data_IF_951169205520
#
_entry.id   IF_951169205520
#
_cell.length_a   1.000
_cell.length_b   1.000
_cell.length_c   1.000
_cell.angle_alpha   90.00
_cell.angle_beta   90.00
_cell.angle_gamma   90.00
#
_symmetry.space_group_name_H-M   'P 1'
#
loop_
_entity.id
_entity.type
_entity.pdbx_description
1 polymer ?
#
# COMPACT_ATOMS: atom_id res chain seq x y z
N UNK A 1 -21.97 37.40 22.99
CA UNK A 1 -21.00 37.08 23.54
C UNK A 1 -19.79 37.60 22.66
N UNK A 2 -19.17 38.24 24.26
CA UNK A 2 -18.31 39.48 23.68
C UNK A 2 -16.95 39.22 22.70
N UNK A 3 -16.73 39.25 21.31
CA UNK A 3 -15.52 38.90 20.85
C UNK A 3 -14.28 39.60 21.64
N UNK A 4 -13.28 38.31 21.94
CA UNK A 4 -11.98 38.98 22.52
C UNK A 4 -10.97 39.11 21.08
N UNK A 5 -10.14 39.81 20.66
CA UNK A 5 -9.50 40.18 20.15
C UNK A 5 -7.79 40.53 20.45
N UNK A 6 -7.10 40.15 20.39
CA UNK A 6 -5.55 40.70 20.71
C UNK A 6 -4.86 40.54 19.73
N UNK A 7 -3.50 41.11 19.61
CA UNK A 7 -2.44 40.89 19.13
C UNK A 7 -1.30 40.71 19.86
N UNK A 8 -0.97 39.07 19.36
CA UNK A 8 -0.16 38.29 20.22
C UNK A 8 1.48 38.17 19.68
N UNK A 9 2.72 38.33 20.64
CA UNK A 9 3.60 38.43 19.80
C UNK A 9 4.05 36.85 19.64
N UNK A 10 4.19 36.41 18.67
CA UNK A 10 4.45 34.95 17.95
C UNK A 10 6.00 34.56 17.68
N UNK A 11 6.53 35.28 18.18
CA UNK A 11 8.29 34.62 17.91
C UNK A 11 9.23 34.98 16.97
N UNK A 12 10.06 34.85 17.14
CA UNK A 12 11.79 35.69 15.64
C UNK A 12 11.51 34.42 14.23
N UNK A 13 11.21 34.94 13.12
CA UNK A 13 11.89 34.10 12.34
C UNK A 13 12.90 34.72 11.60
N UNK A 14 14.34 33.68 11.64
CA UNK A 14 15.89 34.41 10.97
C UNK A 14 15.19 34.85 9.50
N UNK A 15 15.47 36.16 9.19
CA UNK A 15 15.49 36.59 7.87
C UNK A 15 16.68 36.44 7.00
N UNK A 16 16.32 35.79 5.95
CA UNK A 16 17.39 35.79 4.90
C UNK A 16 18.30 37.22 4.50
N UNK A 17 19.16 37.14 4.03
CA UNK A 17 20.51 38.13 3.81
C UNK A 17 19.92 38.31 2.48
N UNK A 18 20.26 39.78 1.84
CA UNK A 18 20.22 39.99 0.30
C UNK A 18 21.42 38.78 -0.54
N UNK A 19 22.28 38.04 0.15
CA UNK A 19 23.00 36.90 -0.37
C UNK A 19 22.45 36.30 -0.39
N UNK A 20 21.34 35.19 0.11
CA UNK A 20 20.75 34.24 0.21
C UNK A 20 21.14 33.18 1.81
N UNK A 21 22.08 34.42 2.55
CA UNK A 21 22.50 33.05 3.73
C UNK A 21 21.46 33.73 5.12
N UNK A 22 21.89 32.74 6.14
CA UNK A 22 21.17 33.62 7.75
C UNK A 22 22.31 33.48 8.08
N UNK A 23 21.90 34.69 9.71
CA UNK A 23 22.97 35.00 11.01
C UNK A 23 22.16 34.49 11.90
N UNK A 24 23.18 32.89 12.68
CA UNK A 24 22.52 32.08 13.71
C UNK A 24 23.60 32.83 14.96
N UNK A 25 23.54 32.96 15.87
CA UNK A 25 24.04 32.66 16.70
C UNK A 25 25.53 33.27 16.44
N UNK A 26 25.60 34.83 15.36
CA UNK A 26 26.39 35.71 15.07
C UNK A 26 27.36 34.90 14.02
N UNK A 27 27.41 33.86 13.11
CA UNK A 27 27.65 32.67 12.64
C UNK A 27 26.87 32.99 11.25
N UNK A 28 27.54 33.35 10.05
CA UNK A 28 26.24 33.24 8.49
C UNK A 28 26.16 31.71 8.30
N UNK A 29 25.52 31.41 8.16
CA UNK A 29 24.86 29.67 7.71
C UNK A 29 23.90 29.85 6.80
N UNK A 30 24.17 28.90 5.59
CA UNK A 30 23.45 28.43 4.30
C UNK A 30 22.34 27.51 4.57
N UNK A 31 21.37 27.85 4.17
CA UNK A 31 20.31 26.13 3.97
C UNK A 31 20.61 25.56 2.88
N UNK A 32 21.06 24.68 3.22
CA UNK A 32 20.94 23.42 1.71
C UNK A 32 19.60 22.77 1.19
N UNK A 33 19.60 23.39 -0.26
CA UNK A 33 18.33 22.61 -0.79
C UNK A 33 18.51 20.74 -1.14
N UNK A 34 17.51 20.67 -0.05
CA UNK A 34 17.29 19.17 -0.30
C UNK A 34 16.73 18.40 -1.51
N UNK A 35 17.36 17.41 -1.89
CA UNK A 35 16.77 16.42 -2.84
C UNK A 35 16.01 15.23 -2.34
N UNK A 36 15.35 14.81 -2.31
CA UNK A 36 14.07 14.00 -1.50
C UNK A 36 13.10 13.11 -2.94
N UNK A 37 12.75 11.91 -2.67
CA UNK A 37 11.84 11.22 -3.34
C UNK A 37 10.17 11.93 -3.42
N UNK A 38 9.93 12.39 -4.57
CA UNK A 38 8.89 12.99 -4.87
C UNK A 38 7.18 12.04 -4.26
N UNK A 39 6.52 12.37 -3.84
CA UNK A 39 5.45 12.46 -3.43
C UNK A 39 4.86 11.19 -4.68
N UNK A 40 3.60 10.22 -4.11
CA UNK A 40 3.57 9.71 -5.27
C UNK A 40 3.83 7.97 -4.74
N UNK A 41 3.39 6.77 -6.03
CA UNK A 41 4.22 5.57 -5.87
C UNK A 41 4.72 5.10 -6.39
N UNK A 42 5.74 4.23 -5.68
CA UNK A 42 7.01 3.14 -6.18
C UNK A 42 6.66 1.94 -6.28
N UNK A 43 7.21 1.01 -7.05
CA UNK A 43 7.28 -0.23 -7.21
C UNK A 43 8.56 -1.02 -7.77
N UNK A 44 9.12 -2.03 -6.34
CA UNK A 44 11.06 -2.07 -6.06
C UNK A 44 11.29 -3.23 -6.35
N UNK A 45 11.82 -4.30 -7.04
CA UNK A 45 12.43 -5.09 -6.42
C UNK A 45 13.77 -5.37 -6.13
N UNK A 46 14.60 -6.08 -5.93
CA UNK A 46 15.38 -6.31 -4.74
C UNK A 46 16.61 -7.12 -5.19
N UNK A 47 16.54 -7.74 -7.07
CA UNK A 47 16.55 -8.36 -8.14
C UNK A 47 17.56 -9.54 -7.28
N UNK A 48 16.71 -10.00 -6.17
CA UNK A 48 17.16 -11.61 -5.32
C UNK A 48 18.57 -11.00 -4.78
N UNK A 49 19.30 -9.99 -4.22
CA UNK A 49 19.98 -9.23 -3.10
C UNK A 49 20.12 -9.66 -1.99
N UNK A 50 18.63 -9.12 -1.61
CA UNK A 50 18.20 -9.73 0.16
C UNK A 50 17.98 -10.36 0.82
N UNK A 51 17.80 -11.94 0.39
CA UNK A 51 17.91 -13.14 1.12
C UNK A 51 18.66 -14.38 0.31
N UNK A 52 19.18 -14.86 1.02
CA UNK A 52 19.97 -15.82 1.10
C UNK A 52 19.35 -17.06 -0.23
N UNK A 53 18.54 -17.32 -0.66
CA UNK A 53 17.68 -17.95 -1.28
C UNK A 53 17.93 -17.85 -2.82
N UNK A 54 18.09 -15.91 -2.66
CA UNK A 54 18.14 -15.43 -4.29
C UNK A 54 17.06 -15.16 -4.95
N UNK A 55 16.19 -15.74 -3.88
CA UNK A 55 14.88 -14.94 -4.27
C UNK A 55 14.21 -13.44 -4.47
N UNK A 56 13.39 -12.95 -5.72
CA UNK A 56 13.50 -11.51 -5.51
C UNK A 56 12.22 -11.46 -4.98
N UNK A 57 12.38 -10.43 -3.72
CA UNK A 57 11.27 -10.17 -3.03
C UNK A 57 10.79 -8.27 -3.82
N UNK A 58 9.59 -8.21 -3.80
CA UNK A 58 8.60 -7.17 -4.65
C UNK A 58 8.34 -6.25 -3.56
N UNK A 59 8.03 -4.74 -3.26
CA UNK A 59 8.08 -4.04 -2.23
C UNK A 59 6.93 -3.02 -3.18
N UNK A 60 5.95 -2.02 -2.72
CA UNK A 60 5.61 -0.79 -3.07
C UNK A 60 5.76 0.07 -1.77
N UNK A 61 6.00 1.51 -2.03
CA UNK A 61 5.93 2.56 -1.28
C UNK A 61 5.19 3.53 -1.72
N UNK A 62 3.80 3.82 -0.94
CA UNK A 62 3.38 5.43 -1.05
C UNK A 62 3.89 6.08 -0.23
N UNK A 63 4.52 7.35 -1.13
CA UNK A 63 4.84 8.37 -0.35
C UNK A 63 3.93 9.75 -0.66
N UNK A 64 3.86 9.87 0.83
CA UNK A 64 2.80 11.39 0.83
C UNK A 64 3.86 12.72 0.42
N UNK A 65 3.28 13.73 0.09
CA UNK A 65 4.01 14.98 0.46
C UNK A 65 3.63 15.19 1.86
N UNK A 66 2.60 15.38 2.62
CA UNK A 66 2.69 15.03 3.98
C UNK A 66 1.67 13.99 4.40
N UNK A 67 2.28 13.39 6.13
CA UNK A 67 0.99 12.30 6.25
C UNK A 67 1.85 10.78 6.40
N UNK A 68 1.15 9.98 6.68
CA UNK A 68 1.82 8.51 7.38
C UNK A 68 2.69 8.25 5.68
N UNK A 69 3.62 7.70 5.62
CA UNK A 69 4.04 6.22 4.62
C UNK A 69 3.28 5.07 4.58
N UNK A 70 2.71 4.62 3.60
CA UNK A 70 2.39 2.78 3.52
C UNK A 70 3.91 2.18 2.60
N UNK A 71 3.77 1.12 3.08
CA UNK A 71 5.11 0.68 2.45
C UNK A 71 4.40 -1.11 2.65
N UNK A 72 4.46 -1.80 1.70
CA UNK A 72 4.05 -3.15 1.30
C UNK A 72 5.34 -4.26 0.89
N UNK A 73 5.82 -4.95 1.31
CA UNK A 73 7.01 -5.91 0.78
C UNK A 73 6.37 -7.22 1.45
N UNK A 74 6.38 -8.24 0.40
CA UNK A 74 6.51 -9.44 0.30
C UNK A 74 7.79 -10.34 1.03
N UNK A 75 7.72 -11.04 1.34
CA UNK A 75 9.15 -11.67 2.36
C UNK A 75 9.17 -13.15 1.53
N UNK A 76 9.96 -13.95 1.57
CA UNK A 76 10.46 -14.83 1.37
C UNK A 76 9.69 -16.23 0.91
N UNK A 77 8.33 -16.46 1.96
CA UNK A 77 7.48 -17.07 1.97
C UNK A 77 6.43 -16.75 1.50
N UNK A 78 6.18 -15.87 0.27
CA UNK A 78 4.86 -14.95 0.24
C UNK A 78 4.33 -14.70 0.88
N UNK A 79 4.43 -14.17 1.96
CA UNK A 79 3.56 -13.21 2.73
C UNK A 79 3.63 -11.48 2.39
N UNK A 80 2.34 -11.12 1.87
CA UNK A 80 2.20 -9.83 1.75
C UNK A 80 2.33 -8.98 2.90
N UNK A 81 3.16 -8.51 3.16
CA UNK A 81 3.44 -7.39 4.59
C UNK A 81 3.14 -5.74 4.43
N UNK A 82 2.18 -5.13 5.25
CA UNK A 82 2.43 -3.13 5.70
C UNK A 82 2.98 -3.28 6.57
N UNK A 83 3.97 -2.14 6.32
CA UNK A 83 3.90 -1.46 7.45
C UNK A 83 3.48 0.01 7.04
N UNK A 84 2.92 0.87 8.11
CA UNK A 84 3.14 2.45 8.12
C UNK A 84 4.15 2.93 8.86
N UNK A 85 4.35 4.34 8.86
CA UNK A 85 5.74 4.99 9.19
C UNK A 85 7.12 4.35 9.39
N UNK A 86 7.20 3.00 9.00
CA UNK A 86 8.46 2.75 9.09
C UNK A 86 8.18 1.51 10.30
N UNK A 87 6.96 1.42 10.92
CA UNK A 87 6.97 0.42 12.28
C UNK A 87 6.57 -0.91 12.06
N UNK A 88 6.44 -1.86 13.04
CA UNK A 88 6.32 -3.07 12.69
C UNK A 88 5.37 -3.64 11.77
N UNK A 89 6.17 -4.31 11.08
CA UNK A 89 5.29 -5.19 10.19
C UNK A 89 3.35 -5.87 10.68
N UNK A 90 2.90 -6.05 10.17
CA UNK A 90 1.24 -6.07 9.59
C UNK A 90 1.08 -7.37 8.58
N UNK A 91 0.19 -8.36 8.51
CA UNK A 91 0.14 -8.75 7.16
C UNK A 91 -1.03 -8.09 6.54
N UNK A 92 -1.00 -7.77 5.37
CA UNK A 92 -1.40 -6.80 4.12
C UNK A 92 -3.16 -6.37 4.29
N UNK A 93 -3.40 -7.99 4.59
CA UNK A 93 -5.30 -8.03 4.90
C UNK A 93 -5.56 -7.34 5.99
N UNK A 94 -5.21 -7.21 6.92
CA UNK A 94 -5.51 -6.35 8.26
C UNK A 94 -5.88 -4.90 7.46
N UNK A 95 -5.09 -4.47 7.00
CA UNK A 95 -5.19 -2.92 6.50
C UNK A 95 -6.09 -2.54 5.51
N UNK A 96 -6.44 -3.86 3.84
CA UNK A 96 -7.53 -3.95 3.47
C UNK A 96 -8.99 -4.47 4.47
N UNK A 97 -9.10 -5.03 5.50
CA UNK A 97 -10.30 -5.25 6.33
C UNK A 97 -10.56 -3.91 6.91
N UNK A 98 -8.93 -3.13 7.91
CA UNK A 98 -9.81 -1.90 8.08
C UNK A 98 -10.35 -0.72 7.21
N UNK A 99 -10.29 -1.26 5.23
CA UNK A 99 -10.60 -0.36 4.74
C UNK A 99 -12.22 -0.75 4.87
N UNK A 100 -12.89 -1.85 5.28
CA UNK A 100 -14.01 -2.09 4.86
C UNK A 100 -14.10 -3.36 4.72
N UNK A 101 -12.95 -3.94 3.30
CA UNK A 101 -13.77 -4.95 2.92
C UNK A 101 -13.65 -6.50 3.53
N UNK A 102 -14.64 -7.05 2.87
CA UNK A 102 -14.55 -8.53 3.35
C UNK A 102 -13.37 -9.43 2.86
N UNK A 103 -13.41 -10.53 3.67
CA UNK A 103 -12.48 -11.51 3.11
C UNK A 103 -12.53 -12.13 1.78
N UNK A 104 -13.99 -12.25 1.48
CA UNK A 104 -14.04 -12.55 0.03
C UNK A 104 -14.22 -11.37 -1.03
N UNK A 105 -14.52 -10.01 -0.91
CA UNK A 105 -13.83 -9.11 -1.40
C UNK A 105 -12.50 -9.08 -1.86
N UNK A 106 -11.59 -9.24 -0.61
CA UNK A 106 -10.32 -9.41 -1.00
C UNK A 106 -10.04 -10.38 -1.86
N UNK A 107 -10.83 -11.58 -1.78
CA UNK A 107 -9.87 -12.80 -2.59
C UNK A 107 -10.64 -12.67 -4.13
N UNK A 108 -12.04 -12.25 -4.24
CA UNK A 108 -12.08 -11.91 -5.42
C UNK A 108 -11.39 -10.70 -6.19
N UNK A 109 -10.85 -9.49 -5.29
CA UNK A 109 -10.29 -8.38 -6.12
C UNK A 109 -8.74 -9.01 -6.87
N UNK A 110 -8.00 -10.24 -5.93
CA UNK A 110 -6.87 -10.76 -6.05
C UNK A 110 -7.32 -12.11 -7.58
N UNK A 111 -7.86 -12.70 -6.94
CA UNK A 111 -8.11 -14.18 -7.67
C UNK A 111 -9.13 -14.10 -8.39
N UNK A 112 -9.46 -14.94 -9.95
CA UNK A 112 -10.13 -15.33 -10.66
C UNK A 112 -10.70 -15.96 -9.90
N UNK A 113 -12.13 -16.62 -10.08
CA UNK A 113 -12.83 -17.51 -9.79
C UNK A 113 -13.06 -18.33 -10.82
N UNK A 114 -13.65 -19.69 -10.19
CA UNK A 114 -13.99 -20.77 -11.16
C UNK A 114 -15.47 -21.68 -10.29
N UNK A 115 -16.42 -21.14 -11.04
CA UNK A 115 -17.80 -22.02 -11.19
C UNK A 115 -18.06 -23.55 -11.16
N UNK A 116 -18.00 -24.23 -10.01
CA UNK A 116 -18.63 -25.46 -10.07
C UNK A 116 -19.83 -26.59 -9.67
N UNK A 117 -20.27 -26.66 -10.76
CA UNK A 117 -21.74 -27.56 -11.44
C UNK A 117 -21.37 -28.63 -10.45
N UNK A 118 -22.29 -29.49 -9.52
CA UNK A 118 -22.97 -30.52 -9.40
C UNK A 118 -23.89 -30.84 -10.25
N UNK A 119 -23.92 -32.35 -10.58
CA UNK A 119 -25.12 -33.05 -11.65
C UNK A 119 -25.32 -34.46 -10.70
N UNK A 120 -26.30 -33.89 -9.96
CA UNK A 120 -27.20 -35.41 -9.16
C UNK A 120 -27.32 -36.57 -9.80
N UNK A 121 -28.17 -36.34 -10.87
CA UNK A 121 -28.45 -37.22 -12.13
C UNK A 121 -27.35 -38.06 -12.75
N UNK A 122 -26.26 -37.73 -12.87
CA UNK A 122 -24.92 -37.86 -13.61
C UNK A 122 -24.05 -38.24 -12.39
N UNK A 123 -24.72 -37.74 -11.37
CA UNK A 123 -22.92 -37.80 -10.44
C UNK A 123 -21.69 -37.62 -11.06
N UNK A 124 -21.53 -36.47 -11.41
CA UNK A 124 -20.33 -35.67 -12.24
C UNK A 124 -20.46 -34.09 -12.16
N UNK A 125 -19.21 -33.76 -11.54
CA UNK A 125 -18.78 -32.12 -11.84
C UNK A 125 -18.40 -32.02 -13.36
N UNK A 126 -18.90 -30.67 -12.88
CA UNK A 126 -18.64 -29.97 -14.34
C UNK A 126 -18.24 -28.28 -13.69
N UNK A 127 -17.43 -27.64 -15.09
CA UNK A 127 -17.15 -26.51 -14.63
C UNK A 127 -17.15 -25.61 -16.12
N UNK A 128 -17.28 -24.20 -16.32
CA UNK A 128 -17.45 -23.34 -16.94
C UNK A 128 -15.58 -23.25 -17.56
N UNK A 129 -15.36 -23.09 -18.56
CA UNK A 129 -14.16 -23.76 -19.32
C UNK A 129 -13.95 -22.24 -19.74
N UNK A 130 -12.66 -21.49 -18.97
CA UNK A 130 -11.94 -20.41 -19.72
C UNK A 130 -10.62 -20.77 -20.17
N UNK A 131 -10.91 -20.17 -21.09
CA UNK A 131 -9.51 -20.74 -21.92
C UNK A 131 -8.34 -19.82 -21.47
N UNK A 132 -7.92 -18.71 -21.37
CA UNK A 132 -7.48 -17.68 -20.72
C UNK A 132 -7.07 -18.22 -19.54
N UNK A 133 -7.45 -18.86 -18.67
CA UNK A 133 -6.53 -19.44 -17.36
C UNK A 133 -6.12 -20.48 -17.80
N UNK A 134 -6.72 -21.18 -18.68
CA UNK A 134 -6.15 -22.49 -18.62
C UNK A 134 -5.12 -22.73 -19.80
N UNK A 135 -4.53 -21.96 -20.69
CA UNK A 135 -3.77 -21.45 -21.68
C UNK A 135 -2.64 -22.37 -21.64
N UNK A 136 -1.90 -22.03 -20.43
CA UNK A 136 -0.42 -22.39 -20.39
C UNK A 136 -0.32 -23.62 -19.11
N UNK A 137 -1.78 -24.19 -18.77
CA UNK A 137 -1.88 -25.32 -18.03
C UNK A 137 -1.51 -26.41 -18.45
N UNK A 138 -1.34 -27.99 -17.90
CA UNK A 138 -0.95 -29.18 -18.44
C UNK A 138 -2.36 -29.58 -17.83
N UNK A 139 -2.92 -30.20 -18.69
CA UNK A 139 -4.30 -31.03 -18.62
C UNK A 139 -4.23 -32.40 -18.30
N UNK A 140 -4.92 -32.30 -17.27
CA UNK A 140 -4.25 -34.11 -16.61
C UNK A 140 -5.09 -35.26 -16.55
N UNK A 141 -6.57 -34.41 -17.29
CA UNK A 141 -7.37 -35.77 -17.45
C UNK A 141 -8.22 -35.12 -19.05
N UNK A 142 -8.86 -36.24 -19.60
CA UNK A 142 -10.08 -35.53 -20.50
C UNK A 142 -10.68 -34.58 -20.78
N UNK A 143 -10.47 -33.26 -21.81
CA UNK A 143 -11.72 -32.77 -21.83
C UNK A 143 -13.15 -32.85 -22.51
N UNK A 144 -14.05 -33.19 -21.77
CA UNK A 144 -15.04 -33.59 -22.43
C UNK A 144 -16.28 -32.59 -22.13
N UNK A 145 -17.16 -32.50 -23.54
CA UNK A 145 -17.83 -30.84 -23.58
C UNK A 145 -19.20 -31.67 -22.83
N UNK A 146 -19.70 -31.29 -21.61
CA UNK A 146 -20.93 -31.58 -21.05
C UNK A 146 -22.40 -31.32 -21.81
N UNK A 147 -22.54 -30.62 -23.06
CA UNK A 147 -23.55 -30.64 -23.49
C UNK A 147 -23.53 -31.64 -24.43
N UNK A 148 -22.41 -32.13 -25.13
CA UNK A 148 -22.22 -32.99 -25.88
C UNK A 148 -21.82 -34.53 -26.18
N UNK A 149 -21.32 -34.91 -24.75
CA UNK A 149 -20.49 -35.38 -24.14
C UNK A 149 -19.37 -36.23 -25.45
N UNK A 150 -18.99 -35.02 -26.39
CA UNK A 150 -17.61 -35.63 -26.69
C UNK A 150 -16.43 -35.14 -26.58
N UNK A 151 -15.79 -36.56 -26.41
CA UNK A 151 -14.35 -36.32 -25.44
C UNK A 151 -13.44 -35.75 -26.70
N UNK A 152 -12.76 -34.52 -26.14
CA UNK A 152 -11.81 -33.44 -26.95
C UNK A 152 -10.64 -34.47 -27.34
N UNK A 153 -10.15 -34.86 -28.43
CA UNK A 153 -9.01 -35.51 -28.73
C UNK A 153 -7.30 -34.36 -28.76
N UNK A 154 -7.68 -34.08 -27.32
CA UNK A 154 -6.77 -33.45 -26.60
C UNK A 154 -5.27 -34.40 -26.05
N UNK A 155 -4.07 -33.98 -25.79
CA UNK A 155 -2.90 -34.57 -25.29
C UNK A 155 -3.11 -34.06 -23.98
N UNK A 156 -3.27 -35.10 -22.74
CA UNK A 156 -3.01 -34.75 -21.42
C UNK A 156 -2.10 -34.26 -21.20
N UNK A 157 -0.98 -34.52 -21.81
CA UNK A 157 0.49 -34.26 -21.59
C UNK A 157 1.16 -32.80 -21.46
N UNK A 158 0.49 -32.25 -22.69
CA UNK A 158 1.08 -31.08 -22.97
C UNK A 158 0.09 -29.70 -22.93
N UNK A 159 0.55 -28.42 -22.74
CA UNK A 159 -0.21 -27.61 -22.66
C UNK A 159 -1.08 -27.13 -23.29
N UNK A 160 -2.18 -26.34 -23.22
CA UNK A 160 -3.24 -25.88 -24.41
C UNK A 160 -2.57 -24.83 -25.25
N UNK A 161 -1.87 -24.35 -24.96
CA UNK A 161 -0.88 -22.99 -25.74
C UNK A 161 0.05 -24.30 -26.80
N UNK A 162 0.54 -25.31 -26.39
CA UNK A 162 1.36 -25.96 -27.30
C UNK A 162 0.40 -27.59 -27.81
N UNK A 163 -0.99 -27.62 -27.64
CA UNK A 163 -1.50 -28.41 -28.50
C UNK A 163 -1.49 -27.92 -29.65
N UNK A 164 -1.46 -29.32 -30.88
CA UNK A 164 -1.49 -28.96 -32.19
C UNK A 164 -2.16 -27.72 -33.01
N UNK A 165 -2.04 -27.04 -33.95
CA UNK A 165 -2.23 -25.90 -34.60
C UNK A 165 -3.73 -26.43 -34.88
N UNK A 166 -4.40 -27.79 -35.18
CA UNK A 166 -5.67 -28.23 -35.55
C UNK A 166 -6.68 -28.59 -34.27
N UNK A 167 -5.77 -28.57 -33.39
CA UNK A 167 -7.24 -28.81 -32.13
C UNK A 167 -7.41 -26.91 -31.16
N UNK A 168 -7.01 -26.45 -31.29
CA UNK A 168 -6.40 -25.34 -31.08
C UNK A 168 -8.32 -24.22 -31.13
N UNK A 169 -8.46 -23.73 -32.23
CA UNK A 169 -9.86 -23.93 -32.85
C UNK A 169 -10.96 -24.78 -31.85
N UNK A 170 -11.08 -26.04 -31.86
CA UNK A 170 -11.65 -26.38 -31.32
C UNK A 170 -12.12 -26.35 -29.62
N UNK A 171 -10.72 -26.16 -28.99
CA UNK A 171 -10.83 -25.84 -27.67
C UNK A 171 -11.02 -24.47 -27.42
N UNK A 172 -11.01 -23.32 -27.96
CA UNK A 172 -11.35 -22.07 -28.15
C UNK A 172 -12.57 -21.86 -28.24
N UNK A 173 -13.77 -22.89 -28.88
CA UNK A 173 -14.58 -23.04 -29.13
C UNK A 173 -15.78 -23.85 -27.68
N UNK A 174 -15.11 -24.15 -26.96
CA UNK A 174 -15.12 -24.17 -25.62
C UNK A 174 -15.53 -23.32 -24.48
N UNK A 175 -14.82 -21.90 -25.00
CA UNK A 175 -14.95 -20.97 -23.88
C UNK A 175 -16.26 -20.28 -23.93
N UNK A 176 -16.73 -20.54 -22.80
CA UNK A 176 -17.92 -20.49 -22.02
C UNK A 176 -18.25 -21.62 -22.14
N UNK A 177 -18.60 -22.70 -22.55
CA UNK A 177 -19.02 -24.10 -21.89
C UNK A 177 -18.69 -24.53 -21.17
N UNK A 178 -19.57 -25.63 -20.60
CA UNK A 178 -19.52 -26.70 -19.34
C UNK A 178 -18.80 -27.68 -19.90
N UNK A 179 -17.66 -27.97 -18.94
CA UNK A 179 -16.66 -29.17 -19.37
C UNK A 179 -17.01 -30.07 -18.05
N UNK A 180 -16.79 -31.23 -18.25
CA UNK A 180 -16.94 -32.50 -16.97
C UNK A 180 -15.50 -32.52 -17.13
N UNK A 181 -15.23 -32.45 -15.27
CA UNK A 181 -13.91 -32.08 -13.98
C UNK A 181 -14.00 -33.81 -13.57
N UNK A 182 -13.32 -34.23 -13.35
CA UNK A 182 -12.88 -35.69 -12.08
C UNK A 182 -12.95 -34.78 -10.73
N UNK A 183 -14.14 -35.75 -10.07
CA UNK A 183 -13.73 -35.21 -8.09
C UNK A 183 -12.03 -35.05 -7.91
N UNK A 184 -11.18 -35.10 -8.39
CA UNK A 184 -10.05 -35.39 -7.42
C UNK A 184 -9.55 -34.28 -8.18
N UNK A 185 -9.87 -33.40 -8.68
CA UNK A 185 -9.14 -31.77 -9.63
C UNK A 185 -9.90 -30.77 -8.15
N UNK A 186 -11.06 -31.19 -7.73
CA UNK A 186 -11.69 -30.58 -6.98
C UNK A 186 -11.12 -30.48 -5.41
N UNK A 187 -10.66 -31.26 -5.06
CA UNK A 187 -10.23 -31.51 -3.60
C UNK A 187 -9.22 -30.80 -3.89
N UNK A 188 -8.74 -30.10 -2.46
CA UNK A 188 -7.77 -29.46 -1.78
C UNK A 188 -7.82 -28.08 -2.50
N UNK A 189 -9.09 -27.74 -3.59
CA UNK A 189 -9.46 -26.42 -3.95
C UNK A 189 -9.75 -25.56 -2.88
N UNK A 190 -9.71 -24.32 -3.16
CA UNK A 190 -10.07 -23.28 -2.32
C UNK A 190 -11.44 -22.84 -2.76
N UNK A 191 -12.61 -22.12 -1.23
CA UNK A 191 -13.59 -21.86 -1.81
C UNK A 191 -13.65 -20.43 -2.05
N UNK A 192 -14.29 -19.81 -2.77
CA UNK A 192 -14.10 -18.22 -3.03
C UNK A 192 -15.23 -17.30 -2.03
N UNK A 193 -16.26 -18.48 -1.99
CA UNK A 193 -17.44 -17.57 -1.14
C UNK A 193 -17.96 -18.79 0.35
N UNK A 194 -18.36 -17.96 1.17
CA UNK A 194 -19.41 -18.53 1.97
C UNK A 194 -19.83 -19.78 1.25
N UNK A 195 -20.66 -21.14 1.38
CA UNK A 195 -21.79 -21.93 0.58
C UNK A 195 -22.34 -22.26 2.33
N UNK A 196 -24.15 -21.62 2.02
CA UNK A 196 -24.88 -21.32 2.92
C UNK A 196 -25.93 -22.76 2.50
N UNK A 197 -25.93 -23.66 3.47
CA UNK A 197 -27.24 -24.45 3.02
C UNK A 197 -28.65 -23.03 3.43
N UNK A 198 -29.68 -22.47 2.68
CA UNK A 198 -30.93 -22.26 3.16
C UNK A 198 -31.64 -22.64 3.73
N UNK A 199 -31.90 -24.05 3.58
CA UNK A 199 -33.12 -24.53 4.85
C UNK A 199 -32.24 -24.38 6.37
N UNK A 200 -31.47 -24.71 6.52
CA UNK A 200 -30.63 -24.83 7.83
C UNK A 200 -30.22 -23.49 8.56
N UNK A 201 -29.79 -22.49 7.40
CA UNK A 201 -29.12 -21.42 7.98
C UNK A 201 -27.54 -21.71 8.16
N UNK A 202 -26.87 -22.79 8.27
CA UNK A 202 -25.89 -23.20 8.57
C UNK A 202 -24.60 -22.94 7.15
N UNK A 203 -23.65 -22.78 7.49
CA UNK A 203 -22.13 -22.35 6.72
C UNK A 203 -21.63 -23.67 6.36
N UNK A 204 -21.72 -24.70 5.32
CA UNK A 204 -21.31 -25.56 5.13
C UNK A 204 -19.93 -26.00 4.83
N UNK A 205 -19.34 -24.60 3.85
CA UNK A 205 -17.82 -24.13 3.42
C UNK A 205 -17.99 -22.89 3.51
N UNK A 206 -16.82 -22.70 4.48
CA UNK A 206 -15.95 -21.31 4.79
C UNK A 206 -15.35 -20.25 3.27
N UNK A 207 -15.13 -19.28 2.98
CA UNK A 207 -14.42 -18.21 2.15
C UNK A 207 -13.25 -19.00 3.16
N UNK A 208 -12.30 -18.95 2.21
CA UNK A 208 -10.85 -19.40 1.72
C UNK A 208 -10.37 -20.66 2.41
N UNK A 209 -11.62 -21.56 2.98
CA UNK A 209 -11.39 -22.73 3.61
C UNK A 209 -11.48 -23.69 2.56
N UNK A 210 -10.50 -25.16 2.91
CA UNK A 210 -9.97 -26.28 1.78
C UNK A 210 -11.09 -27.26 1.82
N UNK A 211 -11.70 -27.61 0.10
CA UNK A 211 -12.53 -28.44 -0.04
C UNK A 211 -11.82 -29.86 0.32
N UNK A 212 -12.34 -30.20 1.30
CA UNK A 212 -12.26 -32.03 1.25
C UNK A 212 -13.64 -32.54 1.11
N UNK A 213 -13.40 -34.15 1.16
CA UNK A 213 -13.90 -35.18 0.46
C UNK A 213 -15.46 -35.05 1.69
N UNK A 214 -15.05 -34.92 2.75
CA UNK A 214 -16.12 -34.57 3.91
C UNK A 214 -17.18 -33.29 3.52
N UNK A 215 -16.35 -32.45 2.58
CA UNK A 215 -17.48 -31.11 2.86
C UNK A 215 -18.27 -31.47 1.42
N UNK A 216 -17.44 -32.00 0.40
CA UNK A 216 -18.14 -32.47 -0.78
C UNK A 216 -19.77 -33.06 -0.48
N UNK A 217 -19.26 -34.05 0.39
CA UNK A 217 -20.54 -35.01 1.03
C UNK A 217 -21.51 -34.09 1.68
N UNK A 218 -21.19 -33.51 2.81
CA UNK A 218 -21.81 -32.31 3.41
C UNK A 218 -22.78 -31.40 2.10
N UNK A 219 -22.15 -31.24 1.01
CA UNK A 219 -22.82 -30.54 0.19
C UNK A 219 -24.16 -30.94 -0.36
N UNK A 220 -23.84 -32.51 -1.17
CA UNK A 220 -24.64 -33.01 -2.05
C UNK A 220 -25.25 -33.53 -1.40
N UNK A 221 -25.40 -33.70 0.50
CA UNK A 221 -26.57 -34.06 1.03
C UNK A 221 -27.49 -32.96 1.34
N UNK A 222 -26.56 -31.74 1.74
CA UNK A 222 -27.47 -30.44 1.41
C UNK A 222 -28.57 -29.89 0.21
N UNK A 223 -27.78 -30.55 -0.90
CA UNK A 223 -28.39 -30.83 -1.83
C UNK A 223 -27.92 -29.11 -3.03
N UNK A 224 -26.68 -28.91 -2.46
CA UNK A 224 -25.98 -27.52 -3.56
C UNK A 224 -25.17 -27.98 -3.88
N UNK A 225 -25.84 -27.67 -6.16
CA UNK A 225 -25.49 -28.04 -6.24
C UNK A 225 -24.44 -27.07 -7.46
N UNK A 226 -24.15 -25.89 -7.09
CA UNK A 226 -23.05 -24.89 -7.33
C UNK A 226 -22.56 -24.18 -6.39
N UNK A 227 -20.97 -24.07 -6.29
CA UNK A 227 -20.32 -23.62 -5.26
C UNK A 227 -18.82 -22.67 -6.30
N UNK A 228 -18.06 -21.87 -5.87
CA UNK A 228 -17.51 -21.22 -6.21
C UNK A 228 -15.82 -21.75 -5.75
N UNK A 229 -14.97 -21.76 -6.56
CA UNK A 229 -13.54 -22.00 -6.13
C UNK A 229 -12.67 -21.01 -6.51
N UNK A 230 -11.56 -20.94 -5.77
CA UNK A 230 -10.50 -19.32 -6.73
C UNK A 230 -9.54 -20.52 -7.03
N UNK A 231 -9.03 -19.58 -8.15
CA UNK A 231 -8.00 -20.14 -9.48
C UNK A 231 -6.72 -19.57 -9.36
N UNK A 232 -5.64 -20.26 -8.67
CA UNK A 232 -4.63 -20.37 -8.41
C UNK A 232 -3.44 -20.99 -8.94
N UNK A 233 -2.99 -21.12 -9.49
CA UNK A 233 -1.88 -22.02 -10.22
C UNK A 233 -0.50 -22.65 -9.16
N UNK A 234 -0.13 -21.49 -8.63
CA UNK A 234 1.22 -21.35 -7.75
C UNK A 234 2.49 -21.30 -8.59
N UNK A 235 2.21 -21.30 -10.34
CA UNK A 235 3.23 -21.25 -11.41
C UNK A 235 3.22 -19.41 -11.81
N UNK A 236 1.71 -19.54 -12.07
CA UNK A 236 1.71 -17.69 -12.65
C UNK A 236 1.03 -17.42 -11.27
N UNK A 237 0.11 -17.53 -10.79
CA UNK A 237 -0.67 -17.10 -9.90
C UNK A 237 -0.38 -17.30 -8.70
N UNK A 238 0.13 -16.58 -7.87
CA UNK A 238 0.84 -16.84 -6.44
C UNK A 238 -0.54 -17.20 -5.51
N UNK A 239 -0.61 -17.62 -4.58
CA UNK A 239 -1.55 -18.00 -3.45
C UNK A 239 -1.39 -17.25 -2.34
N UNK A 240 -0.16 -16.07 -2.55
CA UNK A 240 0.35 -14.82 -1.40
C UNK A 240 -0.74 -14.44 -0.72
N UNK A 241 -1.85 -14.04 -1.18
CA UNK A 241 -2.64 -13.72 -0.78
C UNK A 241 -3.25 -14.19 0.53
N UNK A 242 -4.21 -15.33 0.13
CA UNK A 242 -4.25 -16.58 0.82
C UNK A 242 -3.68 -16.57 2.16
N UNK A 243 -2.43 -16.89 1.78
CA UNK A 243 -0.90 -17.23 2.68
C UNK A 243 -1.12 -16.15 3.98
N UNK A 244 -1.70 -15.19 3.39
CA UNK A 244 -1.52 -13.92 4.28
C UNK A 244 -2.65 -13.62 5.05
N UNK A 245 -3.99 -14.07 4.28
CA UNK A 245 -5.01 -14.16 5.10
C UNK A 245 -4.89 -15.11 6.57
N UNK A 246 -4.40 -16.18 6.24
CA UNK A 246 -4.06 -16.94 7.52
C UNK A 246 -3.31 -16.86 8.18
N UNK A 247 -2.39 -16.26 8.09
CA UNK A 247 -1.79 -15.21 9.19
C UNK A 247 -2.64 -14.04 10.08
N UNK A 248 -3.53 -13.81 9.34
CA UNK A 248 -4.40 -12.60 9.72
C UNK A 248 -5.28 -12.96 10.89
N UNK A 249 -4.83 -12.74 11.90
CA UNK A 249 -6.21 -12.71 13.27
C UNK A 249 -7.27 -12.38 13.05
N UNK A 250 -7.61 -11.31 12.33
CA UNK A 250 -8.71 -10.63 12.50
C UNK A 250 -10.18 -10.86 11.46
N UNK A 251 -11.01 -10.92 11.83
CA UNK A 251 -11.80 -11.47 11.51
C UNK A 251 -12.62 -10.14 10.58
N UNK A 252 -13.30 -8.73 11.54
CA UNK A 252 -14.07 -8.14 10.99
C UNK A 252 -13.44 -6.30 10.96
N UNK A 253 -13.85 -5.57 10.39
CA UNK A 253 -13.13 -3.89 10.55
C UNK A 253 -12.72 -3.53 11.70
N UNK A 254 -13.46 -3.54 12.54
CA UNK A 254 -13.31 -3.44 14.21
C UNK A 254 -11.84 -3.53 14.27
N UNK A 255 -12.13 -4.74 14.81
CA UNK A 255 -10.39 -5.74 15.20
C UNK A 255 -9.32 -5.16 14.17
N UNK A 256 -9.83 -5.51 12.90
CA UNK A 256 -8.54 -4.42 12.27
C UNK A 256 -7.80 -3.51 12.86
N UNK A 257 -9.11 -2.34 12.58
CA UNK A 257 -8.95 -0.57 12.83
C UNK A 257 -7.69 -1.17 14.26
N UNK A 258 -8.27 -1.67 15.33
CA UNK A 258 -7.61 -1.91 16.76
C UNK A 258 -6.08 -2.52 16.80
N UNK A 259 -6.15 -3.66 15.50
CA UNK A 259 -4.75 -3.80 15.58
C UNK A 259 -3.52 -3.04 15.09
N UNK A 260 -4.21 -2.09 14.02
CA UNK A 260 -3.49 -0.92 13.65
C UNK A 260 -3.29 -0.15 14.68
N UNK A 261 -3.87 0.32 15.54
CA UNK A 261 -4.13 1.25 16.86
C UNK A 261 -2.88 0.79 17.75
N UNK A 262 -3.04 -0.51 17.65
CA UNK A 262 -2.43 -0.94 18.93
C UNK A 262 -0.93 -1.07 18.50
N UNK A 263 -0.55 -0.93 16.88
CA UNK A 263 0.49 -0.92 16.55
C UNK A 263 1.31 0.24 16.08
N UNK A 264 0.24 1.33 16.29
CA UNK A 264 0.37 2.84 16.26
C UNK A 264 1.17 3.53 17.70
N UNK A 265 0.40 3.17 18.51
CA UNK A 265 0.35 3.25 19.80
C UNK A 265 0.57 2.33 21.22
N UNK A 266 1.51 1.60 21.12
CA UNK A 266 1.83 0.86 22.35
C UNK A 266 1.83 1.58 23.60
N UNK A 267 0.91 0.92 23.86
CA UNK A 267 0.76 1.37 25.77
C UNK A 267 -0.75 1.97 25.70
N UNK A 268 -1.47 2.65 24.90
CA UNK A 268 -2.62 3.53 25.03
C UNK A 268 -3.79 2.33 24.56
N UNK A 269 -4.95 1.99 25.58
CA UNK A 269 -5.86 1.16 25.83
C UNK A 269 -6.83 1.06 24.10
N UNK A 270 -6.75 0.59 23.52
CA UNK A 270 -7.57 0.97 22.10
C UNK A 270 -9.25 1.01 22.74
N UNK A 271 -9.80 2.08 22.34
CA UNK A 271 -11.13 2.35 22.32
C UNK A 271 -11.52 2.56 20.66
N UNK A 272 -12.48 1.91 20.02
CA UNK A 272 -13.12 1.61 18.38
C UNK A 272 -12.91 3.22 18.10
N UNK A 273 -13.75 3.86 18.29
CA UNK A 273 -14.04 5.16 17.82
C UNK A 273 -12.45 5.62 18.33
N UNK A 274 -11.56 5.93 19.20
CA UNK A 274 -10.39 6.53 19.08
C UNK A 274 -9.36 5.72 18.08
N UNK A 275 -9.30 4.64 18.06
CA UNK A 275 -9.23 3.76 17.07
C UNK A 275 -9.41 3.98 15.41
N UNK A 276 -10.63 4.22 15.04
CA UNK A 276 -11.11 4.66 14.20
C UNK A 276 -11.00 5.98 13.69
N UNK A 277 -11.08 6.99 14.74
CA UNK A 277 -10.50 8.45 14.54
C UNK A 277 -9.35 8.46 14.26
N UNK A 278 -8.23 7.28 14.46
CA UNK A 278 -6.54 7.40 14.25
C UNK A 278 -6.35 6.93 12.94
N UNK A 279 -7.32 6.03 12.41
CA UNK A 279 -7.19 5.49 10.96
C UNK A 279 -7.90 6.13 9.92
N UNK A 280 -8.42 7.02 9.54
CA UNK A 280 -8.93 7.95 9.31
C UNK A 280 -8.04 9.83 9.18
N UNK A 281 -7.24 9.73 10.47
CA UNK A 281 -6.23 10.81 10.60
C UNK A 281 -5.30 10.19 9.54
N UNK A 282 -5.06 9.04 9.45
CA UNK A 282 -3.54 8.70 8.85
C UNK A 282 -3.69 8.60 7.05
N UNK A 283 -4.62 8.71 6.56
CA UNK A 283 -4.87 8.52 4.76
C UNK A 283 -6.08 8.99 5.00
N UNK A 284 -7.15 9.27 5.14
CA UNK A 284 -8.34 10.17 4.40
C UNK A 284 -8.36 11.37 5.00
N UNK A 285 -7.86 12.21 6.05
CA UNK A 285 -8.09 13.66 6.62
C UNK A 285 -7.03 14.37 5.90
N UNK A 286 -7.33 15.30 5.02
CA UNK A 286 -6.55 16.56 4.72
C UNK A 286 -6.15 17.00 5.20
N UNK A 287 -6.29 17.52 6.27
CA UNK A 287 -5.80 18.30 7.62
C UNK A 287 -4.15 17.73 7.80
N UNK A 288 -4.02 16.15 7.57
CA UNK A 288 -2.94 15.53 8.33
C UNK A 288 -2.45 14.75 6.93
N UNK A 289 -2.88 14.06 5.89
CA UNK A 289 -2.59 13.40 4.61
C UNK A 289 -2.79 14.22 3.45
N UNK A 290 -1.65 14.47 2.40
CA UNK A 290 -1.44 15.17 1.62
C UNK A 290 -0.91 14.61 0.33
N UNK A 291 -0.99 14.04 -0.73
CA UNK A 291 0.09 13.39 -1.70
C UNK A 291 0.44 14.77 -3.03
N UNK A 292 -0.22 15.51 -2.66
CA UNK A 292 -0.06 16.73 -3.40
C UNK A 292 -0.97 16.48 -5.00
N UNK A 293 -0.63 17.78 -5.56
CA UNK A 293 -1.12 17.26 -7.42
C UNK A 293 -0.18 16.70 -8.00
N UNK A 294 1.38 16.84 -8.13
CA UNK A 294 2.33 16.20 -8.35
C UNK A 294 2.00 14.17 -7.86
N UNK A 295 1.64 14.09 -6.61
CA UNK A 295 1.61 12.56 -6.16
C UNK A 295 0.19 12.11 -6.12
N UNK A 296 -0.55 12.62 -6.62
CA UNK A 296 -2.03 12.48 -7.34
C UNK A 296 -1.86 11.53 -8.82
N UNK A 297 -1.20 12.98 -9.30
CA UNK A 297 -0.97 12.58 -10.88
C UNK A 297 -0.09 11.51 -10.89
N UNK A 298 1.22 11.68 -10.25
CA UNK A 298 2.02 10.26 -10.72
C UNK A 298 1.04 8.84 -10.06
N UNK A 299 0.20 8.87 -8.85
CA UNK A 299 -0.52 7.89 -8.78
C UNK A 299 -1.51 6.97 -10.04
N UNK A 300 -2.10 8.16 -10.08
CA UNK A 300 -3.36 7.92 -11.60
C UNK A 300 -2.52 7.47 -12.72
N UNK A 301 -1.55 8.38 -13.60
CA UNK A 301 -0.50 7.74 -13.92
C UNK A 301 -0.51 5.83 -14.01
N UNK A 302 -0.20 5.96 -12.51
CA UNK A 302 0.78 4.29 -12.65
C UNK A 302 -0.02 3.53 -12.73
N UNK A 303 -1.30 3.78 -11.91
CA UNK A 303 -1.98 2.69 -11.50
C UNK A 303 -3.55 2.93 -12.68
N UNK A 304 -3.02 3.96 -13.28
CA UNK A 304 -4.31 3.97 -14.91
C UNK A 304 -6.13 4.33 -13.73
N UNK A 305 -5.74 5.22 -12.97
CA UNK A 305 -7.08 5.67 -11.91
C UNK A 305 -6.96 6.88 -12.89
N UNK A 306 -8.33 7.74 -13.06
CA UNK A 306 -9.44 8.50 -13.28
C UNK A 306 -9.41 9.48 -12.19
N UNK A 307 -9.15 10.22 -11.35
CA UNK A 307 -9.71 11.23 -10.20
C UNK A 307 -8.56 12.38 -10.04
N UNK A 308 -9.88 13.34 -9.81
CA UNK A 308 -9.21 14.64 -9.96
C UNK A 308 -7.96 15.10 -9.62
N UNK A 309 -7.09 15.53 -9.84
CA UNK A 309 -5.79 16.29 -9.20
C UNK A 309 -6.24 16.55 -8.31
N UNK A 310 -6.89 17.45 -7.76
CA UNK A 310 -7.61 18.01 -6.80
C UNK A 310 -7.55 17.32 -5.48
N UNK A 311 -8.54 16.08 -5.27
CA UNK A 311 -7.94 14.79 -4.68
C UNK A 311 -6.54 14.32 -3.94
N UNK A 312 -6.43 15.27 -2.82
CA UNK A 312 -4.97 15.12 -2.47
C UNK A 312 -4.52 13.64 -1.61
N UNK A 313 -5.97 13.53 -0.86
CA UNK A 313 -5.85 12.08 0.22
C UNK A 313 -5.72 11.23 -0.47
N UNK A 314 -5.78 9.73 0.35
CA UNK A 314 -5.52 8.53 -0.60
C UNK A 314 -7.08 8.38 -0.29
N UNK A 315 -7.82 7.15 -1.61
CA UNK A 315 -8.88 6.93 -1.17
C UNK A 315 -8.71 5.02 -1.04
N UNK A 316 -9.73 4.27 -0.85
CA UNK A 316 -9.69 3.41 -0.21
C UNK A 316 -9.41 2.25 -1.38
N UNK A 317 -9.76 2.34 -2.80
CA UNK A 317 -9.70 2.31 -4.10
C UNK A 317 -8.10 2.36 -4.51
N UNK A 318 -7.43 3.38 -3.81
CA UNK A 318 -6.15 3.60 -4.57
C UNK A 318 -5.20 2.51 -3.57
N UNK A 319 -5.28 2.44 -2.46
CA UNK A 319 -4.53 1.54 -1.74
C UNK A 319 -4.99 -0.37 -2.14
N UNK A 320 -6.08 -0.16 -2.66
CA UNK A 320 -6.36 -1.71 -2.96
C UNK A 320 -6.04 -1.78 -4.32
N UNK A 321 -5.81 -0.43 -5.04
CA UNK A 321 -5.10 -0.72 -6.55
C UNK A 321 -3.76 -1.04 -6.57
N UNK A 322 -3.07 0.13 -5.64
CA UNK A 322 -1.16 -0.51 -5.24
C UNK A 322 -1.34 -1.98 -4.97
N UNK A 323 -2.02 -2.81 -4.11
CA UNK A 323 -1.54 -4.02 -3.57
C UNK A 323 -2.07 -4.69 -4.79
N UNK A 324 -2.89 -4.51 -5.51
CA UNK A 324 -3.23 -5.51 -6.95
C UNK A 324 -2.26 -5.16 -7.98
N UNK A 325 -1.74 -4.27 -8.50
CA UNK A 325 -0.33 -3.79 -9.30
C UNK A 325 0.79 -4.26 -8.54
N UNK A 326 1.30 -4.94 -7.29
CA UNK A 326 2.09 -4.85 -6.88
C UNK A 326 1.91 -6.30 -6.76
N UNK A 327 1.28 -6.95 -6.67
CA UNK A 327 1.15 -8.68 -6.80
C UNK A 327 1.04 -9.02 -8.17
N UNK A 328 0.30 -8.42 -9.29
CA UNK A 328 0.45 -8.51 -10.83
C UNK A 328 1.70 -8.05 -11.39
N UNK A 329 3.01 -7.63 -10.51
CA UNK A 329 4.18 -7.06 -10.94
C UNK A 329 5.19 -8.80 -10.57
N UNK A 330 4.69 -9.03 -9.15
CA UNK A 330 4.95 -10.06 -8.36
C UNK A 330 5.09 -11.43 -9.44
N UNK A 331 3.65 -11.67 -9.73
CA UNK A 331 3.43 -12.72 -10.83
C UNK A 331 4.04 -12.86 -12.25
N UNK A 332 3.52 -10.95 -12.61
CA UNK A 332 4.44 -11.36 -13.99
C UNK A 332 6.09 -11.40 -13.78
N UNK A 333 6.11 -10.99 -13.21
CA UNK A 333 8.06 -10.78 -12.76
C UNK A 333 8.34 -9.74 -13.69
N UNK A 334 7.52 -8.39 -13.27
CA UNK A 334 7.85 -7.15 -13.55
C UNK A 334 8.83 -6.72 -13.21
N UNK A 335 9.36 -5.78 -14.03
CA UNK A 335 10.58 -4.76 -13.44
C UNK A 335 9.83 -3.80 -12.65
N UNK A 336 10.52 -3.29 -11.37
CA UNK A 336 10.72 -2.26 -10.61
C UNK A 336 10.65 -0.99 -11.10
N UNK A 337 10.25 -0.29 -10.59
CA UNK A 337 10.51 1.49 -10.91
C UNK A 337 11.94 1.56 -10.61
N UNK A 338 12.89 2.37 -11.80
CA UNK A 338 13.98 3.87 -10.96
C UNK A 338 13.38 4.56 -10.28
N UNK A 339 13.99 4.31 -9.43
CA UNK A 339 13.66 5.08 -7.85
C UNK A 339 14.83 6.15 -7.94
N UNK A 340 15.91 6.21 -9.03
CA UNK A 340 17.29 7.04 -8.63
C UNK A 340 16.57 8.13 -10.07
N UNK A 341 16.00 7.62 -10.84
CA UNK A 341 15.37 8.74 -12.17
C UNK A 341 15.05 9.98 -11.22
N UNK A 342 15.64 11.01 -11.71
CA UNK A 342 15.50 12.18 -11.23
C UNK A 342 14.24 12.70 -11.22
N UNK A 343 13.34 12.28 -12.22
CA UNK A 343 11.77 12.77 -12.56
C UNK A 343 11.20 12.13 -11.05
N UNK A 344 11.68 11.30 -10.60
CA UNK A 344 11.07 10.59 -8.83
C UNK A 344 12.18 11.32 -8.09
N UNK A 345 12.72 12.17 -7.80
CA UNK A 345 13.55 13.57 -7.16
C UNK A 345 12.48 14.60 -7.04
N UNK A 346 12.83 15.29 -6.22
CA UNK A 346 12.10 16.24 -6.00
C UNK A 346 13.19 17.62 -5.18
N UNK A 347 13.40 18.58 -5.30
CA UNK A 347 13.74 19.57 -4.39
C UNK A 347 13.54 20.73 -3.66
N UNK A 348 13.08 20.71 -2.75
CA UNK A 348 13.12 21.30 -1.29
C UNK A 348 13.56 22.18 -1.52
N UNK A 349 13.26 23.79 -1.19
CA UNK A 349 13.89 24.82 -1.49
C UNK A 349 13.68 25.17 -0.01
N UNK A 350 14.34 26.09 0.64
CA UNK A 350 14.50 26.41 1.83
C UNK A 350 13.49 26.71 2.71
N UNK A 351 12.24 28.06 2.14
CA UNK A 351 10.95 28.31 2.14
C UNK A 351 10.09 26.57 2.48
N UNK A 352 9.83 25.59 1.79
CA UNK A 352 9.32 24.88 2.24
C UNK A 352 9.51 24.07 3.43
N UNK A 353 11.17 23.98 3.62
CA UNK A 353 12.00 23.50 4.78
C UNK A 353 11.17 24.04 6.27
N UNK A 354 11.52 25.07 5.90
CA UNK A 354 11.19 26.33 7.08
C UNK A 354 9.55 26.51 7.49
N UNK A 355 8.39 26.55 6.30
CA UNK A 355 7.15 26.04 6.30
C UNK A 355 6.72 24.38 6.84
N UNK A 356 7.52 23.85 6.37
CA UNK A 356 7.21 22.09 7.28
C UNK A 356 7.94 22.18 8.81
N UNK A 357 8.64 23.19 9.30
CA UNK A 357 9.08 23.16 10.79
C UNK A 357 7.86 24.07 11.90
N UNK A 358 7.61 24.96 11.09
CA UNK A 358 7.15 25.95 11.40
C UNK A 358 5.38 25.77 11.66
N UNK A 359 4.88 24.64 10.96
CA UNK A 359 3.91 24.15 11.02
C UNK A 359 3.47 22.39 12.18
N UNK A 360 5.41 22.02 12.40
CA UNK A 360 5.32 21.05 13.36
C UNK A 360 5.34 21.87 14.36
N UNK A 361 5.54 23.23 14.87
CA UNK A 361 5.24 23.78 16.10
C UNK A 361 4.23 24.34 15.82
N UNK A 362 3.74 24.62 14.91
CA UNK A 362 1.84 25.13 15.00
C UNK A 362 0.97 24.06 15.62
N UNK A 363 1.13 22.71 15.30
CA UNK A 363 0.76 21.72 15.64
C UNK A 363 0.95 21.08 17.29
N UNK A 364 2.18 21.39 17.86
CA UNK A 364 2.93 21.33 18.92
C UNK A 364 1.80 22.19 20.04
N UNK A 365 1.93 23.56 19.50
CA UNK A 365 1.05 24.41 20.10
C UNK A 365 -0.25 24.48 20.24
N UNK A 366 -1.44 24.00 18.54
CA UNK A 366 -2.42 23.46 18.42
C UNK A 366 -3.09 22.45 20.02
N UNK A 367 -2.12 21.69 20.63
CA UNK A 367 -2.39 20.92 20.80
C UNK A 367 -2.59 21.29 22.54
N UNK A 368 -1.68 21.99 23.17
CA UNK A 368 -1.34 22.74 24.17
C UNK A 368 -2.25 23.52 24.58
N UNK A 369 -2.96 24.38 23.24
CA UNK A 369 -4.10 25.45 23.13
C UNK A 369 -5.23 24.42 23.16
N UNK A 370 -5.26 22.94 22.40
CA UNK A 370 -7.13 22.22 22.84
C UNK A 370 -6.89 22.37 24.55
N UNK A 371 -5.66 21.41 25.11
CA UNK A 371 -5.73 20.78 26.65
C UNK A 371 -5.89 21.78 27.19
N UNK A 372 -5.46 23.11 27.08
CA UNK A 372 -5.70 24.34 28.10
C UNK A 372 -7.31 24.63 28.07
N UNK A 373 -7.77 24.83 26.87
CA UNK A 373 -9.17 25.34 26.83
C UNK A 373 -10.46 24.36 27.41
N UNK A 374 -9.83 23.17 27.70
CA UNK A 374 -10.91 21.99 27.86
C UNK A 374 -10.69 22.28 29.64
N UNK A 375 -9.40 22.70 30.04
CA UNK A 375 -9.24 22.93 31.29
C UNK A 375 -9.72 23.89 32.58
N UNK A 376 -10.01 24.93 31.97
CA UNK A 376 -9.78 26.47 31.99
C UNK A 376 -11.59 27.05 31.53
N UNK A 377 -11.92 28.02 32.22
CA UNK A 377 -13.34 28.59 31.90
C UNK A 377 -13.20 29.58 30.61
N UNK A 378 -13.75 29.60 29.95
CA UNK A 378 -13.56 30.08 29.06
C UNK A 378 -13.85 31.99 28.75
N UNK A 379 -14.73 32.56 29.90
CA UNK A 379 -15.05 33.77 30.00
C UNK A 379 -14.15 34.68 30.65
N UNK A 380 -12.64 34.11 31.44
CA UNK A 380 -11.76 34.20 32.00
C UNK A 380 -10.61 34.50 30.97
N UNK A 381 -10.63 33.45 30.00
CA UNK A 381 -9.11 33.20 29.11
C UNK A 381 -9.41 34.46 28.16
N UNK A 382 -7.99 35.14 27.88
CA UNK A 382 -7.73 36.05 26.81
C UNK A 382 -6.38 35.11 25.87
N UNK A 383 -6.61 35.46 24.58
CA UNK A 383 -5.57 34.98 23.17
C UNK A 383 -4.19 34.60 23.95
N UNK A 384 -3.77 35.52 24.67
CA UNK A 384 -2.11 35.44 24.91
C UNK A 384 -2.10 34.55 26.20
N UNK A 385 -2.89 34.01 27.03
CA UNK A 385 -2.98 32.83 27.90
C UNK A 385 -2.66 31.62 26.99
N UNK A 386 -3.22 31.00 25.83
CA UNK A 386 -2.76 30.26 24.73
C UNK A 386 -2.26 30.71 24.24
N UNK A 387 -1.54 30.93 23.79
CA UNK A 387 -0.58 31.22 22.63
C UNK A 387 0.57 31.48 23.40
N UNK A 388 1.72 30.74 23.16
CA UNK A 388 2.51 30.16 23.70
C UNK A 388 4.18 30.42 22.82
N UNK A 389 4.68 31.32 22.01
CA UNK A 389 5.45 31.63 21.29
C UNK A 389 7.06 30.40 21.45
N UNK A 390 7.11 30.05 22.55
CA UNK A 390 8.38 28.91 22.64
C UNK A 390 7.94 27.51 21.58
N UNK A 391 7.16 27.56 21.97
CA UNK A 391 6.93 25.65 21.07
C UNK A 391 7.13 25.78 19.52
N UNK A 392 7.00 27.48 19.04
CA UNK A 392 7.53 27.08 17.70
C UNK A 392 8.76 27.91 16.96
N UNK A 393 9.07 29.06 18.23
CA UNK A 393 10.21 29.23 17.90
C UNK A 393 11.18 28.52 19.18
N UNK A 394 11.51 27.01 19.56
CA UNK A 394 12.20 26.49 19.51
C UNK A 394 12.25 25.12 18.24
N UNK A 395 11.10 24.72 17.61
CA UNK A 395 11.69 24.07 16.39
C UNK A 395 12.33 24.92 15.32
N UNK A 396 12.12 26.23 15.40
CA UNK A 396 13.02 26.95 14.16
C UNK A 396 14.28 27.04 14.75
N UNK A 397 14.61 27.53 15.82
CA UNK A 397 15.94 27.77 16.36
C UNK A 397 17.02 26.04 16.50
N UNK A 398 16.46 24.62 16.74
CA UNK A 398 16.42 24.12 16.42
C UNK A 398 16.99 23.29 14.69
N UNK A 399 15.79 24.01 14.10
CA UNK A 399 15.91 23.55 12.96
C UNK A 399 17.17 24.16 12.29
N UNK A 400 17.76 25.60 12.75
CA UNK A 400 18.65 26.68 12.38
C UNK A 400 19.92 26.31 12.77
N UNK A 401 20.16 25.74 14.45
CA UNK A 401 21.10 25.67 14.87
C UNK A 401 21.19 23.79 14.46
N UNK A 402 20.83 23.28 14.51
CA UNK A 402 21.53 21.68 14.53
C UNK A 402 20.82 20.90 13.40
N UNK A 403 20.38 21.73 12.37
CA UNK A 403 19.55 20.53 11.22
C UNK A 403 21.19 20.37 10.33
N UNK A 404 21.01 19.19 9.79
CA UNK A 404 22.28 18.87 8.79
C UNK A 404 22.04 19.73 7.33
N UNK A 405 21.03 20.05 7.21
CA UNK A 405 20.42 21.58 5.75
C UNK A 405 21.17 22.55 6.51
N UNK A 406 21.65 23.14 7.90
CA UNK A 406 22.02 24.20 8.26
C UNK A 406 23.52 24.68 8.35
N UNK A 407 23.91 24.62 7.38
CA UNK A 407 25.66 24.72 7.79
C UNK A 407 26.31 25.98 7.44
N UNK A 408 27.38 25.74 8.08
CA UNK A 408 28.45 26.88 8.10
C UNK A 408 28.77 27.50 6.82
N UNK A 409 28.84 28.77 6.98
CA UNK A 409 28.68 29.16 5.09
C UNK A 409 30.64 29.16 4.92
N UNK A 410 30.70 28.89 3.44
CA UNK A 410 31.92 27.99 2.74
C UNK A 410 32.51 29.53 2.42
N UNK A 411 33.22 30.65 3.31
CA UNK A 411 33.70 31.45 3.06
C UNK A 411 35.36 31.99 2.77
N UNK A 412 35.69 30.90 1.98
CA UNK A 412 37.17 30.35 1.56
C UNK A 412 37.38 31.33 0.19
N UNK A 413 36.42 31.57 -0.77
CA UNK A 413 36.42 32.24 -2.02
C UNK A 413 35.08 32.60 -2.75
N UNK A 414 34.79 33.57 -3.46
CA UNK A 414 33.51 33.72 -3.43
C UNK A 414 32.62 32.42 -4.73
N UNK A 415 33.40 31.80 -5.55
CA UNK A 415 33.59 30.08 -6.01
C UNK A 415 32.53 29.77 -4.93
N UNK A 416 33.47 29.17 -4.00
CA UNK A 416 33.37 28.27 -3.06
C UNK A 416 31.75 28.76 -2.14
N UNK A 417 31.30 29.98 -2.27
CA UNK A 417 30.32 30.52 -1.72
C UNK A 417 29.06 30.49 -2.60
N UNK A 418 29.31 30.58 -3.91
CA UNK A 418 28.26 30.28 -4.90
C UNK A 418 27.52 29.04 -4.72
N UNK A 419 28.70 27.97 -5.04
CA UNK A 419 29.01 26.34 -5.33
C UNK A 419 27.97 26.02 -4.04
N UNK A 420 28.42 26.48 -2.71
CA UNK A 420 27.60 26.32 -1.71
C UNK A 420 26.01 26.40 -1.36
N UNK A 421 25.81 27.86 -1.74
CA UNK A 421 23.84 28.35 -2.20
C UNK A 421 23.29 27.30 -3.00
N UNK A 422 24.19 26.77 -4.36
CA UNK A 422 23.53 26.14 -5.23
C UNK A 422 23.62 24.49 -4.95
N UNK A 423 24.47 24.20 -3.93
CA UNK A 423 24.21 22.50 -3.57
C UNK A 423 23.24 21.95 -3.04
N UNK A 424 22.98 20.89 -3.90
CA UNK A 424 21.58 19.51 -3.76
C UNK A 424 22.34 18.57 -2.55
N UNK A 425 21.81 18.62 -1.33
CA UNK A 425 21.67 17.39 -0.37
C UNK A 425 20.83 16.22 -0.32
N UNK A 426 20.46 14.98 -0.50
CA UNK A 426 20.00 13.92 -0.40
C UNK A 426 19.86 13.82 1.13
N UNK A 427 20.82 13.72 1.97
CA UNK A 427 20.36 13.93 3.72
C UNK A 427 19.55 15.12 4.17
N UNK A 428 19.36 14.87 5.50
CA UNK A 428 18.61 15.35 6.58
C UNK A 428 17.14 14.62 6.48
N UNK A 429 16.22 15.54 7.12
CA UNK A 429 14.91 14.97 8.02
C UNK A 429 14.44 14.47 6.37
N UNK A 430 13.54 12.98 6.40
CA UNK A 430 13.34 12.54 5.30
C UNK A 430 13.57 11.98 3.67
N UNK A 431 15.12 12.18 4.26
CA UNK A 431 16.06 12.23 2.73
C UNK A 431 16.61 10.48 3.19
N UNK A 432 17.63 10.35 2.83
CA UNK A 432 18.92 9.37 3.32
C UNK A 432 19.09 9.80 4.38
N UNK A 433 19.72 8.58 5.01
CA UNK A 433 20.87 8.88 6.07
C UNK A 433 22.44 8.35 5.48
N UNK A 434 23.47 8.61 6.00
CA UNK A 434 24.71 8.13 5.04
C UNK A 434 25.09 6.83 5.13
N UNK A 435 25.02 6.59 6.50
CA UNK A 435 24.91 4.81 6.32
C UNK A 435 23.83 4.12 5.66
N UNK A 436 22.93 4.49 4.76
CA UNK A 436 22.24 4.23 4.45
C UNK A 436 22.24 4.18 2.55
N UNK A 437 23.25 5.31 2.18
CA UNK A 437 23.21 5.86 1.13
C UNK A 437 24.19 4.61 0.70
N UNK A 438 23.63 3.30 -0.35
CA UNK A 438 23.87 2.62 -0.74
C UNK A 438 24.93 3.26 -2.20
N UNK A 439 25.80 1.99 -2.99
CA UNK A 439 26.36 2.78 -4.10
C UNK A 439 24.78 3.28 -5.07
N UNK A 440 24.06 2.38 -5.17
CA UNK A 440 22.95 2.95 -6.51
C UNK A 440 22.53 4.40 -6.39
N UNK A 441 22.57 4.88 -5.12
CA UNK A 441 22.19 6.26 -5.00
C UNK A 441 23.79 7.16 -4.72
N UNK A 442 24.45 6.99 -5.14
CA UNK A 442 25.49 8.06 -5.04
C UNK A 442 26.03 7.83 -6.81
N UNK A 443 25.49 6.56 -7.35
CA UNK A 443 26.42 6.76 -9.01
C UNK A 443 25.65 7.99 -9.94
N UNK A 444 26.18 7.78 -10.56
CA UNK A 444 25.57 9.01 -12.00
C UNK A 444 24.45 8.33 -12.70
N UNK A 445 23.33 8.85 -12.43
CA UNK A 445 22.20 8.72 -13.39
C UNK A 445 22.34 9.13 -14.60
N UNK A 446 21.80 8.63 -15.72
CA UNK A 446 21.49 9.21 -17.18
C UNK A 446 20.94 10.39 -16.92
N UNK A 447 20.45 10.35 -16.37
CA UNK A 447 18.65 11.48 -16.23
C UNK A 447 19.31 12.61 -15.22
N UNK A 448 20.65 12.78 -14.93
CA UNK A 448 21.52 14.10 -14.53
C UNK A 448 21.62 15.01 -15.41
N UNK A 449 22.18 14.86 -16.92
CA UNK A 449 21.88 15.69 -17.98
C UNK A 449 20.79 15.71 -18.12
#
# INVERSE_FOLDING_TARGET
RDMKEQEVYFGEIPLMTENGTFIVNGTERVIVSQLHRSPGVFFDNDEGKSHASGKVLYSARIIPYRGSWIEFDFDAKDILHVRIDRRRKLPATILLKALGYTTEEILRHFYETEQIFYRPDLDRYEKVFRFDLWKDQKITYPLIDAETDEVLPIQTTKALSKQSRKMRPRVEALDGKRIVIPKETILHKISASDVIDLRTGLVLLECNEEITEEKLQELREAGINEFEILFFDNIKISGAIRETLLLDKTTNEEEAIIEIYRRMRPGDPPTVESARRLFEDLFFNKVYYDLSKVGRDKLNRKLKLDVPIDHQTLRKEDILAVMRHLFDIKNRKGKGDDIDHLGNRRIRAVGELIENQYRVGLRRMERTIKERMNMQELDTLMPHDLIHSKSVSSVIKEFFGSSQLSQFMDQINPLAEVTHKRRLSALGPGGLTRDRAGFEVRDVHSTHY
#
